data_IF_774976091057
#
_entry.id   IF_774976091057
#
_cell.length_a   1.000
_cell.length_b   1.000
_cell.length_c   1.000
_cell.angle_alpha   90.00
_cell.angle_beta   90.00
_cell.angle_gamma   90.00
#
_symmetry.space_group_name_H-M   'P 1'
#
loop_
_entity.id
_entity.type
_entity.pdbx_description
1 polymer ?
#
# COMPACT_ATOMS: atom_id res chain seq x y z
N UNK A 1 -4.16 26.10 15.89
CA UNK A 1 -2.69 25.85 14.87
C UNK A 1 -3.53 25.44 13.52
N UNK A 2 -2.23 25.69 12.67
CA UNK A 2 -2.67 25.14 10.98
C UNK A 2 -2.57 23.51 11.36
N UNK A 3 -3.10 22.20 11.15
CA UNK A 3 -2.88 20.95 11.12
C UNK A 3 -2.66 20.51 9.91
N UNK A 4 -3.46 20.87 8.43
CA UNK A 4 -3.00 21.16 7.31
C UNK A 4 -2.30 21.22 6.84
N UNK A 5 -1.01 20.30 5.82
CA UNK A 5 -0.07 20.25 5.90
C UNK A 5 0.05 20.36 4.11
N UNK A 6 -0.67 20.50 3.16
CA UNK A 6 -0.73 20.84 1.76
C UNK A 6 -1.55 19.24 1.29
N UNK A 7 -1.85 19.67 0.50
CA UNK A 7 -2.01 18.54 -1.18
C UNK A 7 -1.53 17.30 -0.96
N UNK A 8 -1.98 15.66 -0.67
CA UNK A 8 -0.97 14.24 -1.07
C UNK A 8 -2.06 13.99 -1.95
N UNK A 9 -1.08 13.35 -2.89
CA UNK A 9 -1.44 12.50 -3.94
C UNK A 9 -0.85 10.75 -3.74
N UNK A 10 -2.16 9.85 -3.82
CA UNK A 10 -1.85 8.31 -3.88
C UNK A 10 -1.85 7.63 -5.13
N UNK A 11 -0.36 7.44 -5.62
CA UNK A 11 0.80 7.01 -6.66
C UNK A 11 0.02 5.81 -7.04
N UNK A 12 -1.03 4.77 -6.42
CA UNK A 12 -1.56 3.47 -7.28
C UNK A 12 -2.76 4.21 -8.82
N UNK A 13 -3.20 5.40 -8.31
CA UNK A 13 -3.95 5.93 -9.97
C UNK A 13 -3.28 6.01 -10.57
N UNK A 14 -1.88 6.08 -10.16
CA UNK A 14 -1.28 6.93 -11.43
C UNK A 14 0.07 6.26 -12.27
N UNK A 15 0.55 5.02 -10.98
CA UNK A 15 1.67 4.17 -11.47
C UNK A 15 1.39 3.64 -12.54
N UNK A 16 1.91 3.53 -13.84
CA UNK A 16 2.41 2.83 -15.19
C UNK A 16 3.52 2.19 -15.69
N UNK A 17 3.31 1.97 -16.94
CA UNK A 17 4.68 1.58 -17.43
C UNK A 17 5.49 2.65 -18.16
N UNK A 18 4.66 3.30 -18.72
CA UNK A 18 5.33 4.82 -19.40
C UNK A 18 5.45 6.42 -18.96
N UNK A 19 6.13 6.71 -18.81
CA UNK A 19 6.89 8.05 -18.51
C UNK A 19 6.25 8.99 -18.51
N UNK A 20 5.72 9.83 -17.40
CA UNK A 20 6.60 9.91 -16.20
C UNK A 20 6.42 8.98 -14.95
N UNK A 21 4.89 7.77 -15.04
CA UNK A 21 4.50 6.99 -14.46
C UNK A 21 5.42 6.32 -13.98
N UNK A 22 6.39 5.73 -14.34
CA UNK A 22 6.79 4.33 -14.51
C UNK A 22 8.44 4.36 -13.35
N UNK A 23 8.58 5.35 -12.80
CA UNK A 23 9.95 5.24 -12.12
C UNK A 23 9.29 6.47 -10.82
N UNK A 24 10.26 6.21 -9.75
CA UNK A 24 10.27 7.24 -8.51
C UNK A 24 10.24 8.53 -8.54
N UNK A 25 11.59 8.58 -9.20
CA UNK A 25 11.94 10.06 -9.43
C UNK A 25 10.75 10.76 -10.51
N UNK A 26 10.87 10.51 -11.83
CA UNK A 26 9.67 10.54 -12.52
C UNK A 26 8.26 11.01 -11.97
N UNK A 27 7.64 10.50 -11.30
CA UNK A 27 6.45 10.46 -10.88
C UNK A 27 6.35 11.19 -9.56
N UNK A 28 7.56 11.73 -8.81
CA UNK A 28 7.09 13.05 -7.66
C UNK A 28 7.59 14.08 -8.19
N UNK A 29 8.22 13.80 -9.12
CA UNK A 29 8.63 15.42 -10.30
C UNK A 29 7.36 15.60 -10.51
N UNK A 30 6.58 15.17 -11.49
CA UNK A 30 5.46 14.67 -12.06
C UNK A 30 3.94 15.69 -10.96
N UNK A 31 4.39 15.09 -10.00
CA UNK A 31 3.37 15.20 -8.56
C UNK A 31 3.79 16.49 -8.03
N UNK A 32 5.04 17.24 -7.81
CA UNK A 32 5.26 18.37 -7.79
C UNK A 32 4.94 19.71 -8.78
N UNK A 33 4.67 18.85 -9.93
CA UNK A 33 4.46 20.01 -10.44
C UNK A 33 2.96 20.60 -11.10
N UNK A 34 2.05 19.58 -10.96
CA UNK A 34 0.63 19.55 -10.10
C UNK A 34 0.30 20.26 -9.07
N UNK A 35 1.47 20.70 -8.40
CA UNK A 35 1.33 21.06 -7.24
C UNK A 35 0.76 20.30 -5.77
N UNK A 36 1.24 18.88 -5.83
CA UNK A 36 1.02 18.57 -4.78
C UNK A 36 2.20 18.51 -3.37
N UNK A 37 2.59 18.11 -2.65
CA UNK A 37 3.08 18.84 -1.74
C UNK A 37 3.65 17.12 -0.56
N UNK A 38 3.15 16.28 -1.00
CA UNK A 38 3.16 14.79 -0.65
C UNK A 38 2.24 13.44 -1.41
N UNK A 39 3.07 12.56 -0.93
CA UNK A 39 2.35 11.53 -1.68
C UNK A 39 2.53 10.32 -1.06
N UNK A 40 0.84 9.62 -1.07
CA UNK A 40 1.05 7.85 -0.62
C UNK A 40 1.28 6.94 -1.51
N UNK A 41 2.37 6.14 -0.83
CA UNK A 41 3.20 4.99 -1.81
C UNK A 41 2.61 3.92 -2.06
N UNK A 42 2.09 3.14 -2.77
CA UNK A 42 1.73 1.71 -2.96
C UNK A 42 2.74 0.76 -2.77
N UNK A 43 3.00 -0.20 -1.43
CA UNK A 43 3.71 -0.62 -1.62
C UNK A 43 4.03 -2.30 -1.74
N UNK A 44 2.66 -2.55 -3.23
CA UNK A 44 2.96 -3.48 -4.05
C UNK A 44 4.02 -3.11 -5.12
N UNK A 45 3.88 -1.89 -5.62
CA UNK A 45 4.33 -1.40 -7.01
C UNK A 45 6.36 -1.11 -7.12
N UNK A 46 6.64 -2.51 -7.82
CA UNK A 46 7.71 -2.76 -7.53
C UNK A 46 8.96 -1.30 -7.98
N UNK A 47 7.86 -1.07 -9.71
CA UNK A 47 8.35 0.27 -10.23
C UNK A 47 8.75 1.53 -8.83
N UNK A 48 7.76 1.90 -7.79
CA UNK A 48 8.10 3.03 -7.38
C UNK A 48 8.89 2.58 -6.31
N UNK A 49 8.94 1.44 -5.19
CA UNK A 49 9.28 0.96 -4.16
C UNK A 49 9.79 -0.42 -3.65
N UNK A 50 10.64 -0.94 -3.39
CA UNK A 50 11.28 -2.00 -3.12
C UNK A 50 11.26 -2.52 -1.39
N UNK A 51 10.29 -2.97 -1.57
CA UNK A 51 9.43 -3.28 -0.20
C UNK A 51 10.12 -4.16 0.96
N UNK A 52 10.45 -5.16 0.30
CA UNK A 52 11.76 -5.84 1.22
C UNK A 52 12.96 -4.96 1.63
N UNK A 53 13.84 -4.30 0.81
CA UNK A 53 14.63 -3.56 0.79
C UNK A 53 14.58 -1.86 1.87
N UNK A 54 13.49 -1.68 1.96
CA UNK A 54 12.57 -1.11 2.68
C UNK A 54 11.99 -1.16 4.26
N UNK A 55 12.14 -2.32 3.84
CA UNK A 55 11.55 -3.40 5.74
C UNK A 55 13.11 -3.36 6.56
N UNK A 56 14.14 -3.53 5.70
CA UNK A 56 15.41 -4.41 5.84
C UNK A 56 16.85 -3.14 6.17
N UNK A 57 16.52 -1.99 5.67
CA UNK A 57 17.63 -0.79 5.50
C UNK A 57 16.73 0.42 5.75
N UNK A 58 17.29 1.39 6.56
CA UNK A 58 17.20 2.56 7.12
C UNK A 58 17.78 3.17 5.61
N UNK A 59 18.63 3.05 5.48
CA UNK A 59 19.99 4.04 4.30
C UNK A 59 18.63 3.95 3.08
N UNK A 60 18.34 2.97 2.71
CA UNK A 60 17.39 2.84 1.37
C UNK A 60 15.97 3.61 1.57
N UNK A 61 15.14 3.41 2.72
CA UNK A 61 14.47 4.35 2.90
C UNK A 61 14.76 5.93 3.11
N UNK A 62 16.19 6.86 3.74
CA UNK A 62 16.79 7.50 3.77
C UNK A 62 16.85 8.00 1.57
N UNK A 63 17.44 7.32 1.45
CA UNK A 63 17.53 7.23 -0.24
C UNK A 63 16.56 7.98 -1.11
N UNK A 64 15.54 7.12 -0.75
CA UNK A 64 14.09 6.99 -1.00
C UNK A 64 13.25 8.06 -1.06
N UNK A 65 13.12 8.55 0.74
CA UNK A 65 12.77 10.11 0.53
C UNK A 65 13.54 11.01 -0.41
N UNK A 66 14.85 11.16 0.34
CA UNK A 66 15.95 11.81 -0.08
C UNK A 66 15.40 12.45 -1.99
N UNK A 67 14.98 11.21 -2.91
CA UNK A 67 14.92 11.49 -4.38
C UNK A 67 13.40 12.46 -4.04
N UNK A 68 12.14 11.54 -3.33
CA UNK A 68 10.93 13.03 -3.48
C UNK A 68 11.79 14.23 -2.92
N UNK A 69 11.85 14.50 -1.82
CA UNK A 69 12.18 15.57 -1.09
C UNK A 69 13.16 16.64 -2.20
N UNK A 70 14.34 16.22 -3.27
CA UNK A 70 14.75 16.58 -4.39
C UNK A 70 13.90 17.57 -4.92
N UNK A 71 12.92 16.53 -5.20
CA UNK A 71 11.86 16.66 -6.31
C UNK A 71 10.61 17.54 -5.26
N UNK A 72 10.66 18.56 -4.38
CA UNK A 72 9.77 18.97 -3.15
C UNK A 72 8.38 18.11 -2.83
N UNK A 73 8.51 17.00 -2.99
CA UNK A 73 7.57 15.82 -2.07
C UNK A 73 7.98 15.19 -1.10
N UNK A 74 7.04 14.96 -0.04
CA UNK A 74 6.53 14.19 1.19
C UNK A 74 6.39 13.25 0.98
N UNK A 75 7.07 12.37 1.32
CA UNK A 75 6.91 10.64 1.26
C UNK A 75 5.16 10.38 2.65
N UNK A 76 3.84 10.08 2.63
CA UNK A 76 3.35 10.79 3.99
C UNK A 76 3.12 9.72 4.46
N UNK A 77 2.52 8.56 3.51
CA UNK A 77 2.67 7.18 4.09
C UNK A 77 2.89 6.15 3.33
N UNK A 78 2.79 5.30 3.55
CA UNK A 78 2.77 3.49 2.92
C UNK A 78 1.53 3.06 2.42
N UNK A 79 1.24 2.53 1.82
CA UNK A 79 -0.76 1.59 1.41
C UNK A 79 -0.11 0.52 1.02
N UNK A 80 -0.65 -0.25 1.79
CA UNK A 80 -0.88 -1.88 2.04
C UNK A 80 -2.50 -2.10 1.47
N UNK A 81 -3.33 -1.55 0.57
CA UNK A 81 -4.61 -1.60 0.47
C UNK A 81 -5.01 -2.77 -0.29
N UNK A 82 -4.33 -3.12 -1.23
CA UNK A 82 -4.64 -5.42 -1.71
C UNK A 82 -3.55 -6.32 -0.87
N UNK A 83 -2.63 -5.66 0.06
CA UNK A 83 -2.02 -6.88 0.74
C UNK A 83 -3.32 -7.12 1.74
N UNK A 84 -3.27 -5.92 2.61
CA UNK A 84 -4.35 -5.97 3.56
C UNK A 84 -5.29 -6.37 3.50
N UNK A 85 -5.95 -5.96 2.25
CA UNK A 85 -7.27 -6.96 1.74
C UNK A 85 -7.32 -8.63 1.75
N UNK A 86 -6.37 -8.69 1.62
CA UNK A 86 -6.29 -10.16 1.65
C UNK A 86 -5.45 -10.84 2.75
N UNK A 87 -5.57 -10.27 4.06
CA UNK A 87 -5.33 -10.91 5.32
C UNK A 87 -6.19 -11.64 5.84
N UNK A 88 -8.08 -11.12 5.80
CA UNK A 88 -9.00 -11.73 6.03
C UNK A 88 -10.11 -11.75 4.99
N UNK A 89 -10.08 -12.90 4.47
CA UNK A 89 -10.78 -13.64 3.25
C UNK A 89 -12.17 -14.40 3.41
N UNK A 90 -13.16 -14.01 3.37
CA UNK A 90 -14.38 -15.52 3.49
C UNK A 90 -13.67 -15.97 1.73
N UNK A 91 -13.98 -17.63 1.84
CA UNK A 91 -14.07 -18.25 0.88
C UNK A 91 -14.65 -17.79 -0.12
N UNK A 92 -15.83 -17.44 0.12
CA UNK A 92 -16.61 -16.70 -1.38
C UNK A 92 -15.86 -16.19 -1.78
N UNK A 93 -14.67 -15.29 -1.46
CA UNK A 93 -14.46 -14.52 -2.43
C UNK A 93 -12.82 -15.11 -2.67
N UNK A 94 -12.47 -15.70 -3.04
CA UNK A 94 -11.07 -16.54 -2.79
C UNK A 94 -10.73 -16.27 -4.85
N UNK A 95 -11.67 -16.73 -5.56
CA UNK A 95 -11.16 -16.48 -6.48
C UNK A 95 -11.58 -15.00 -7.10
N UNK A 96 -12.17 -14.28 -6.60
CA UNK A 96 -12.08 -12.74 -6.73
C UNK A 96 -11.03 -12.22 -6.25
N UNK A 97 -10.90 -12.77 -5.42
CA UNK A 97 -9.56 -11.75 -4.52
C UNK A 97 -7.49 -12.44 -5.17
N UNK A 98 -7.96 -13.54 -5.37
CA UNK A 98 -6.01 -13.85 -6.42
C UNK A 98 -5.75 -13.57 -6.78
N UNK A 99 -6.41 -12.24 -7.65
CA UNK A 99 -6.19 -11.37 -8.53
C UNK A 99 -5.17 -10.33 -8.27
N UNK A 100 -5.43 -9.96 -6.74
CA UNK A 100 -4.57 -8.77 -5.99
C UNK A 100 -3.36 -10.06 -5.22
N UNK A 101 -3.38 -10.93 -5.42
CA UNK A 101 -1.96 -11.66 -4.68
C UNK A 101 -0.67 -11.80 -6.00
N UNK A 102 0.40 -11.84 -5.72
CA UNK A 102 1.43 -12.72 -6.64
C UNK A 102 1.24 -13.94 -6.81
N UNK A 103 1.44 -14.13 -8.07
CA UNK A 103 1.41 -15.33 -8.75
C UNK A 103 1.99 -16.52 -8.21
N UNK A 104 2.82 -16.58 -7.73
CA UNK A 104 3.29 -17.40 -6.74
C UNK A 104 2.45 -17.82 -5.63
N UNK A 105 1.72 -17.72 -4.88
CA UNK A 105 0.61 -17.39 -4.21
C UNK A 105 -1.13 -17.74 -4.53
N UNK A 106 -1.38 -17.52 -5.78
CA UNK A 106 -2.57 -17.61 -6.27
C UNK A 106 -2.76 -19.21 -6.15
N UNK A 107 -4.24 -19.51 -5.92
CA UNK A 107 -5.28 -20.84 -6.13
C UNK A 107 -5.03 -21.39 -4.69
N UNK A 108 -3.86 -20.49 -4.00
CA UNK A 108 -3.49 -21.05 -2.60
C UNK A 108 -4.39 -20.01 -1.10
N UNK A 109 -5.26 -20.24 -0.58
CA UNK A 109 -5.87 -18.67 0.45
C UNK A 109 -4.88 -19.05 1.33
N UNK A 110 -4.59 -20.15 1.82
CA UNK A 110 -3.44 -20.11 3.09
C UNK A 110 -2.38 -19.37 2.74
N UNK A 111 -1.49 -19.79 1.65
CA UNK A 111 -0.42 -19.12 1.81
C UNK A 111 -0.75 -17.43 1.05
N UNK A 112 -1.45 -17.35 0.01
CA UNK A 112 -2.24 -16.38 0.06
C UNK A 112 -2.62 -14.84 1.18
N UNK A 113 -2.69 -15.83 2.34
CA UNK A 113 -3.00 -15.41 3.98
C UNK A 113 -1.28 -14.83 4.36
N UNK A 114 -0.78 -15.88 4.28
CA UNK A 114 0.50 -15.81 5.09
C UNK A 114 1.52 -14.80 4.46
N UNK A 115 1.06 -14.35 2.95
CA UNK A 115 1.98 -13.63 2.23
C UNK A 115 1.16 -12.17 2.37
N UNK A 116 0.29 -11.81 2.31
CA UNK A 116 -0.30 -10.74 2.84
C UNK A 116 -0.32 -10.27 4.41
N UNK A 117 -0.38 -11.04 4.99
CA UNK A 117 0.42 -11.07 6.46
C UNK A 117 1.70 -10.56 6.66
N UNK A 118 2.81 -10.97 6.06
CA UNK A 118 3.88 -10.49 5.56
C UNK A 118 4.51 -9.17 5.31
N UNK A 119 3.81 -9.02 3.99
CA UNK A 119 3.47 -7.86 3.17
C UNK A 119 3.14 -6.65 4.16
N UNK A 120 1.89 -6.70 4.86
CA UNK A 120 1.83 -5.55 5.69
C UNK A 120 2.72 -5.67 7.03
N UNK A 121 3.14 -6.46 7.38
CA UNK A 121 4.54 -6.35 8.58
C UNK A 121 5.91 -5.24 7.74
N UNK A 122 6.06 -6.18 6.65
CA UNK A 122 7.43 -4.95 5.94
C UNK A 122 6.71 -3.84 5.59
N UNK A 123 5.63 -3.51 5.60
CA UNK A 123 5.71 -2.54 5.20
C UNK A 123 5.47 -1.42 6.89
N UNK A 124 4.82 -2.06 7.64
CA UNK A 124 5.03 -1.44 9.03
C UNK A 124 6.47 -1.10 9.61
N UNK A 125 7.38 -1.78 9.03
CA UNK A 125 8.86 -2.10 9.38
C UNK A 125 9.30 -0.84 8.26
N UNK A 126 9.06 -0.70 7.18
CA UNK A 126 9.63 0.16 6.11
C UNK A 126 8.87 1.67 6.40
N UNK A 127 7.42 1.56 7.20
CA UNK A 127 7.43 3.13 7.71
C UNK A 127 7.93 3.61 9.10
N UNK A 128 8.36 2.23 9.71
CA UNK A 128 9.47 2.75 11.02
C UNK A 128 10.17 3.28 10.30
N UNK A 129 11.44 2.61 9.48
CA UNK A 129 12.67 3.16 9.02
C UNK A 129 12.41 4.35 8.38
N UNK A 130 11.47 4.74 7.82
CA UNK A 130 11.35 6.17 6.94
C UNK A 130 10.74 7.30 8.03
N UNK A 131 10.43 6.82 9.33
CA UNK A 131 9.66 7.51 10.11
C UNK A 131 8.48 7.98 10.43
N UNK A 132 7.35 7.38 9.59
CA UNK A 132 6.04 7.59 8.71
C UNK A 132 5.25 6.82 10.11
N UNK A 133 3.95 7.62 10.71
CA UNK A 133 3.42 7.15 11.92
C UNK A 133 1.83 6.83 11.65
N UNK A 134 1.98 6.76 9.70
CA UNK A 134 0.36 6.19 9.26
C UNK A 134 0.83 5.45 8.29
N UNK A 135 -0.75 4.42 8.34
CA UNK A 135 -0.43 3.21 6.96
C UNK A 135 -1.73 3.14 6.92
N UNK A 136 -2.04 3.60 5.18
CA UNK A 136 -3.18 2.77 5.08
C UNK A 136 -3.31 1.42 4.61
N UNK A 137 -4.21 0.94 4.98
CA UNK A 137 -4.78 -0.59 4.55
C UNK A 137 -6.06 -0.87 4.44
N UNK A 138 -6.90 -2.07 3.92
CA UNK A 138 -7.65 -2.50 4.22
C UNK A 138 -7.54 -3.93 5.20
N UNK A 139 -9.02 -4.26 6.16
CA UNK A 139 -8.58 -5.43 6.42
C UNK A 139 -8.67 -6.49 5.55
N UNK A 140 -9.67 -6.80 5.04
CA UNK A 140 -10.31 -7.83 4.25
C UNK A 140 -11.44 -7.24 4.23
N UNK A 141 -12.47 -8.74 4.06
CA UNK A 141 -13.98 -9.06 3.85
C UNK A 141 -14.37 -10.63 4.21
N UNK A 142 -13.81 -10.91 5.23
CA UNK A 142 -13.96 -11.85 6.13
C UNK A 142 -15.40 -12.43 6.75
N UNK A 143 -15.77 -11.58 7.48
CA UNK A 143 -17.51 -10.91 7.80
C UNK A 143 -18.49 -10.39 6.51
N UNK A 144 -17.65 -9.87 5.09
CA UNK A 144 -18.15 -9.35 4.43
C UNK A 144 -19.60 -9.79 3.88
N UNK A 145 -19.67 -11.21 3.61
CA UNK A 145 -20.90 -12.11 3.09
C UNK A 145 -22.15 -11.53 3.71
N UNK A 146 -21.60 -11.41 5.36
CA UNK A 146 -22.87 -11.20 6.22
C UNK A 146 -23.37 -9.64 6.78
N UNK A 147 -22.63 -9.26 5.96
CA UNK A 147 -23.67 -7.56 5.93
C UNK A 147 -24.87 -7.82 5.86
N UNK A 148 -25.37 -8.30 5.14
CA UNK A 148 -27.14 -8.43 4.89
C UNK A 148 -27.61 -9.39 6.32
N UNK A 149 -28.30 -8.90 7.41
CA UNK A 149 -28.48 -10.01 8.20
C UNK A 149 -29.77 -11.09 8.08
N UNK A 150 -29.88 -11.18 7.00
CA UNK A 150 -30.72 -12.29 6.43
C UNK A 150 -30.16 -14.12 6.29
N UNK A 151 -31.01 -14.82 7.09
CA UNK A 151 -31.70 -14.90 7.65
C UNK A 151 -31.72 -14.36 9.50
N UNK A 152 -32.57 -13.79 10.39
CA UNK A 152 -32.18 -13.04 11.63
C UNK A 152 -30.79 -13.86 12.47
N UNK A 153 -30.01 -13.22 12.66
CA UNK A 153 -29.44 -13.70 13.49
C UNK A 153 -29.89 -14.53 14.80
N UNK A 154 -29.45 -15.76 15.58
CA UNK A 154 -30.22 -15.67 17.13
C UNK A 154 -29.50 -14.18 17.58
N UNK A 155 -30.42 -14.29 18.92
CA UNK A 155 -29.35 -13.22 20.11
C UNK A 155 -28.38 -13.94 20.64
N UNK A 156 -27.28 -13.11 20.37
CA UNK A 156 -26.11 -14.06 20.97
C UNK A 156 -25.78 -13.84 22.11
#
# INVERSE_FOLDING_TARGET
>A
MKTIKGPALFLAQFAGDEAPFNSWDSITKWAADCGYKGVQVPSWDARLIDLDRASESTDYCDEFKGVAAANGIEVTELSTHLQGQLVAVHPAYDTAFDGFAVPQVRGNPKARQEWAVDQVKKALSASRNMGIGAQATFSGALAWPFVYPWPQRPAG
#
